data_IF_661791191933
#
_entry.id   IF_661791191933
#
_cell.length_a   1.000
_cell.length_b   1.000
_cell.length_c   1.000
_cell.angle_alpha   90.00
_cell.angle_beta   90.00
_cell.angle_gamma   90.00
#
_symmetry.space_group_name_H-M   'P 1'
#
loop_
_entity.id
_entity.type
_entity.pdbx_description
1 polymer ?
#
# COMPACT_ATOMS: atom_id res chain seq x y z
N UNK A 1 44.33 -4.04 -48.83
CA UNK A 1 43.19 -4.47 -47.78
C UNK A 1 43.25 -4.34 -46.52
N UNK A 2 42.45 -3.69 -45.98
CA UNK A 2 42.22 -3.40 -44.59
C UNK A 2 41.84 -4.05 -43.68
N UNK A 3 42.62 -4.71 -42.44
CA UNK A 3 42.01 -5.16 -41.66
C UNK A 3 41.66 -4.85 -40.37
N UNK A 4 40.59 -4.31 -39.64
CA UNK A 4 40.09 -3.57 -38.87
C UNK A 4 39.77 -4.36 -38.04
N UNK A 5 40.46 -4.95 -36.32
CA UNK A 5 39.87 -5.18 -35.25
C UNK A 5 38.61 -4.53 -34.84
N UNK A 6 37.57 -4.87 -34.86
CA UNK A 6 36.99 -4.30 -33.82
C UNK A 6 36.76 -4.55 -32.49
N UNK A 7 36.85 -3.78 -31.47
CA UNK A 7 36.73 -4.02 -30.09
C UNK A 7 34.97 -3.94 -30.38
N UNK A 8 34.39 -4.66 -29.89
CA UNK A 8 33.11 -4.92 -29.47
C UNK A 8 32.85 -4.46 -28.10
N UNK A 9 32.64 -3.33 -27.92
CA UNK A 9 32.70 -2.45 -26.58
C UNK A 9 31.01 -3.32 -26.27
N UNK A 10 30.98 -4.08 -24.71
CA UNK A 10 29.55 -4.44 -24.52
C UNK A 10 28.92 -2.90 -23.54
N UNK A 11 27.58 -2.94 -23.60
CA UNK A 11 26.51 -2.38 -23.58
C UNK A 11 27.12 -1.68 -21.97
N UNK A 12 26.48 -0.71 -21.55
CA UNK A 12 26.89 0.10 -20.24
C UNK A 12 26.42 -0.55 -18.86
N UNK A 13 25.10 -1.39 -19.31
CA UNK A 13 24.12 -1.81 -18.30
C UNK A 13 24.40 -3.22 -18.01
N UNK A 14 25.69 -4.22 -19.06
CA UNK A 14 26.29 -5.41 -18.22
C UNK A 14 27.13 -5.29 -17.36
N UNK A 15 27.77 -3.94 -17.12
CA UNK A 15 28.45 -3.67 -16.05
C UNK A 15 27.68 -3.66 -14.23
N UNK A 16 26.43 -3.33 -15.11
CA UNK A 16 25.29 -2.72 -13.14
C UNK A 16 25.31 -3.86 -12.70
N UNK A 17 24.57 -5.12 -13.80
CA UNK A 17 24.70 -6.83 -13.08
C UNK A 17 25.20 -6.89 -11.89
N UNK A 18 26.71 -6.78 -12.12
CA UNK A 18 27.46 -7.32 -11.32
C UNK A 18 27.28 -6.63 -10.10
N UNK A 19 27.40 -5.04 -10.28
CA UNK A 19 27.08 -4.16 -9.33
C UNK A 19 26.04 -4.46 -8.30
N UNK A 20 25.15 -4.87 -9.02
CA UNK A 20 23.68 -5.33 -8.02
C UNK A 20 24.09 -6.51 -7.68
N UNK A 21 24.27 -7.40 -8.31
CA UNK A 21 25.03 -8.80 -7.39
C UNK A 21 25.87 -8.81 -6.24
N UNK A 22 26.64 -7.71 -6.45
CA UNK A 22 27.65 -7.36 -5.31
C UNK A 22 27.34 -6.41 -4.39
N UNK A 23 26.68 -5.67 -4.20
CA UNK A 23 25.05 -4.98 -3.25
C UNK A 23 24.41 -5.83 -2.62
N UNK A 24 23.90 -7.01 -3.53
CA UNK A 24 23.19 -7.68 -2.81
C UNK A 24 23.49 -9.00 -1.82
N UNK A 25 25.31 -9.29 -2.06
CA UNK A 25 26.09 -10.29 -1.45
C UNK A 25 26.77 -9.21 -0.05
N UNK A 26 26.63 -8.11 -0.46
CA UNK A 26 27.37 -6.73 0.84
C UNK A 26 26.20 -6.68 1.66
N UNK A 27 24.61 -6.79 0.84
CA UNK A 27 23.86 -6.30 2.55
C UNK A 27 23.18 -7.83 2.97
N UNK A 28 23.64 -9.06 2.73
CA UNK A 28 23.64 -10.01 3.62
C UNK A 28 24.83 -10.13 4.63
N UNK A 29 25.70 -8.92 4.98
CA UNK A 29 26.88 -9.09 5.49
C UNK A 29 26.63 -8.46 6.74
N UNK A 30 25.68 -7.37 6.85
CA UNK A 30 25.74 -6.55 8.11
C UNK A 30 24.50 -6.76 8.89
N UNK A 31 23.54 -7.66 9.14
CA UNK A 31 22.49 -8.26 9.78
C UNK A 31 22.75 -8.59 10.97
N UNK A 32 23.20 -7.45 11.76
CA UNK A 32 23.33 -7.60 13.72
C UNK A 32 22.12 -6.75 13.43
N UNK A 33 20.96 -7.33 14.03
CA UNK A 33 19.84 -6.64 14.94
C UNK A 33 18.26 -6.55 14.78
N UNK A 34 18.42 -6.88 12.74
CA UNK A 34 17.17 -6.81 12.30
C UNK A 34 16.55 -7.83 12.37
N UNK A 35 14.94 -7.92 13.27
CA UNK A 35 14.05 -8.56 13.43
C UNK A 35 13.42 -9.32 11.71
N UNK A 36 13.45 -10.69 12.35
CA UNK A 36 13.28 -11.65 10.87
C UNK A 36 12.21 -11.46 10.24
N UNK A 37 12.19 -10.24 9.59
CA UNK A 37 11.26 -9.81 8.45
C UNK A 37 11.31 -11.34 7.33
N UNK A 38 9.93 -11.82 6.61
CA UNK A 38 9.48 -12.15 5.51
C UNK A 38 9.91 -11.33 4.39
N UNK A 39 10.50 -12.14 3.78
CA UNK A 39 10.92 -11.54 2.15
C UNK A 39 9.71 -11.84 1.02
N UNK A 40 9.45 -10.49 0.50
CA UNK A 40 8.68 -10.63 -0.29
C UNK A 40 9.23 -10.21 -2.01
N UNK A 41 8.83 -10.76 -3.11
CA UNK A 41 9.14 -9.92 -3.90
C UNK A 41 7.95 -10.06 -5.05
N UNK A 42 7.24 -8.58 -5.43
CA UNK A 42 6.23 -8.67 -6.74
C UNK A 42 6.93 -8.06 -7.46
N UNK A 43 6.49 -8.33 -8.63
CA UNK A 43 6.58 -7.98 -10.35
C UNK A 43 5.50 -7.16 -10.35
N UNK A 44 5.54 -6.34 -11.13
CA UNK A 44 4.34 -5.69 -12.13
C UNK A 44 4.72 -5.13 -13.39
N UNK A 45 3.44 -5.92 -14.06
CA UNK A 45 3.60 -5.82 -15.35
C UNK A 45 3.98 -3.81 -16.46
N UNK A 46 3.07 -3.07 -15.68
CA UNK A 46 3.37 -1.54 -15.58
C UNK A 46 3.75 -0.81 -13.93
N UNK A 47 3.73 0.17 -14.12
CA UNK A 47 4.19 1.06 -13.17
C UNK A 47 2.72 1.60 -12.13
N UNK A 48 1.35 2.07 -13.53
CA UNK A 48 0.22 1.95 -13.38
C UNK A 48 -0.51 0.55 -12.65
N UNK A 49 0.21 -0.08 -12.66
CA UNK A 49 -0.66 -1.80 -11.70
C UNK A 49 -0.89 -1.83 -10.61
N UNK A 50 -1.92 -1.54 -9.93
CA UNK A 50 -2.23 -1.52 -8.95
C UNK A 50 -1.78 -2.77 -7.98
N UNK A 51 -0.84 -2.42 -6.68
CA UNK A 51 -0.01 -3.16 -5.60
C UNK A 51 -1.48 -4.09 -5.10
N UNK A 52 -2.16 -3.33 -4.25
CA UNK A 52 -3.39 -3.39 -3.85
C UNK A 52 -2.80 -3.65 -2.16
N UNK A 53 -2.01 -2.85 -1.49
CA UNK A 53 -1.68 -2.56 -0.14
C UNK A 53 -2.55 -1.18 0.19
N UNK A 54 -3.54 -1.02 1.30
CA UNK A 54 -3.34 0.38 1.84
C UNK A 54 -2.92 0.20 3.41
N UNK A 55 -1.42 1.47 3.43
CA UNK A 55 -0.83 1.69 3.89
C UNK A 55 -0.67 2.86 4.69
N UNK A 56 -0.79 2.57 6.01
CA UNK A 56 -0.43 3.82 6.91
C UNK A 56 0.81 4.17 7.39
N UNK A 57 1.27 5.28 7.98
CA UNK A 57 2.23 6.45 8.70
C UNK A 57 2.24 6.94 9.52
N UNK A 58 3.31 6.61 10.46
CA UNK A 58 3.43 7.84 11.47
C UNK A 58 4.45 8.40 11.47
N UNK A 59 4.61 10.07 12.12
CA UNK A 59 5.71 10.35 11.61
C UNK A 59 6.65 9.75 13.57
N UNK A 60 7.88 9.45 12.90
CA UNK A 60 8.72 8.87 13.47
C UNK A 60 8.55 6.71 14.11
N UNK A 61 6.99 6.81 13.11
CA UNK A 61 7.35 5.45 13.42
C UNK A 61 7.91 4.67 12.03
N UNK A 62 9.34 3.91 12.55
CA UNK A 62 9.42 2.73 11.65
C UNK A 62 8.37 2.06 10.49
N UNK A 63 9.16 2.19 9.27
CA UNK A 63 7.64 0.83 8.72
C UNK A 63 6.92 1.91 8.26
N UNK A 64 5.93 0.61 6.95
CA UNK A 64 4.76 1.45 6.80
C UNK A 64 3.68 -0.02 7.26
N UNK A 65 2.58 0.45 7.81
CA UNK A 65 1.54 -0.15 8.34
C UNK A 65 0.47 -0.72 7.45
N UNK A 66 0.14 -1.70 6.95
CA UNK A 66 -0.85 -2.57 6.37
C UNK A 66 -2.01 -2.48 7.05
N UNK A 67 -2.54 -1.64 5.96
CA UNK A 67 -4.45 -1.77 6.80
C UNK A 67 -4.96 -2.24 6.16
N UNK A 68 -4.73 -2.31 4.93
CA UNK A 68 -6.21 -3.09 4.29
C UNK A 68 -5.33 -3.70 2.69
N UNK A 69 -6.42 -4.75 2.45
CA UNK A 69 -6.11 -5.24 0.92
C UNK A 69 -6.70 -5.39 0.05
N UNK A 70 -6.10 -5.07 -1.41
CA UNK A 70 -7.23 -5.29 -2.11
C UNK A 70 -7.25 -6.19 -3.04
N UNK A 71 -8.46 -7.28 -3.29
CA UNK A 71 -8.50 -7.98 -4.32
C UNK A 71 -8.59 -8.14 -5.73
N UNK A 72 -7.95 -8.78 -6.50
CA UNK A 72 -7.75 -9.06 -7.67
C UNK A 72 -6.50 -7.88 -8.18
N UNK A 73 -5.60 -7.77 -7.19
CA UNK A 73 -4.61 -6.93 -6.95
C UNK A 73 -3.05 -7.50 -7.39
N UNK A 74 -1.93 -7.27 -7.27
CA UNK A 74 -0.13 -8.09 -7.28
C UNK A 74 -0.30 -8.53 -6.21
N UNK A 75 -0.49 -7.86 -4.48
CA UNK A 75 -0.25 -8.48 -3.60
C UNK A 75 -1.39 -9.48 -3.38
N UNK A 76 -2.29 -9.85 -3.90
CA UNK A 76 -3.26 -10.75 -3.78
C UNK A 76 -2.95 -12.09 -4.52
N UNK A 77 -2.72 -11.77 -5.69
CA UNK A 77 -1.86 -13.05 -6.41
C UNK A 77 -0.96 -13.79 -5.58
N UNK A 78 0.05 -12.69 -5.76
CA UNK A 78 1.45 -12.93 -5.06
C UNK A 78 1.43 -13.69 -3.52
N UNK A 79 0.29 -13.82 -2.89
CA UNK A 79 -0.47 -14.24 -1.62
C UNK A 79 -1.47 -15.48 -1.75
N UNK A 80 -1.82 -15.50 -2.77
CA UNK A 80 -2.37 -17.18 -3.78
C UNK A 80 -1.16 -17.76 -3.95
N UNK A 81 0.01 -17.22 -4.42
CA UNK A 81 0.71 -18.26 -4.53
C UNK A 81 2.01 -18.37 -3.66
N UNK A 82 1.56 -17.97 -2.45
CA UNK A 82 2.38 -18.18 -1.20
C UNK A 82 1.51 -18.00 0.04
N UNK A 83 1.17 -19.35 0.20
CA UNK A 83 0.07 -19.02 1.09
C UNK A 83 0.94 -19.16 2.57
N UNK A 84 1.77 -19.69 3.00
CA UNK A 84 2.81 -19.81 4.25
C UNK A 84 3.62 -18.15 4.21
N UNK A 85 3.68 -17.67 3.45
CA UNK A 85 3.97 -15.85 3.67
C UNK A 85 3.10 -15.36 3.23
N UNK A 86 1.44 -15.37 3.56
CA UNK A 86 0.79 -14.47 3.32
C UNK A 86 0.76 -13.15 3.91
N UNK A 87 0.70 -12.09 3.16
CA UNK A 87 0.74 -10.67 3.87
C UNK A 87 -0.49 -10.36 4.12
N UNK A 88 -1.00 -9.50 5.14
CA UNK A 88 -2.79 -8.87 5.06
C UNK A 88 -2.39 -7.94 6.16
N UNK A 89 -3.68 -7.08 6.53
CA UNK A 89 -3.57 -5.85 7.50
C UNK A 89 -2.94 -6.66 8.72
N UNK A 90 -2.46 -5.65 9.34
CA UNK A 90 -1.70 -6.13 10.57
C UNK A 90 -0.07 -6.74 10.04
N UNK A 91 0.23 -6.26 9.12
CA UNK A 91 1.72 -6.46 8.92
C UNK A 91 2.38 -5.21 8.67
N UNK A 92 3.36 -4.88 8.67
CA UNK A 92 4.40 -4.14 8.69
C UNK A 92 5.31 -4.15 7.51
N UNK A 93 5.59 -3.13 6.51
CA UNK A 93 6.68 -2.68 5.86
C UNK A 93 7.82 -2.08 6.30
N UNK A 94 8.85 -3.47 6.56
CA UNK A 94 9.95 -2.65 7.23
C UNK A 94 11.03 -2.29 6.20
N UNK A 95 10.40 -2.92 5.01
CA UNK A 95 11.78 -2.62 3.72
C UNK A 95 11.26 -1.94 2.46
N UNK A 96 11.54 -1.53 1.53
CA UNK A 96 10.92 -1.74 0.25
C UNK A 96 12.85 -1.50 -0.18
N UNK A 97 12.79 -2.34 -1.50
CA UNK A 97 14.53 -1.98 -2.41
C UNK A 97 15.36 -2.29 -1.10
N UNK A 98 15.13 -2.27 -0.16
CA UNK A 98 16.80 -2.26 0.48
C UNK A 98 16.34 -0.97 1.63
N UNK A 99 15.44 -0.06 1.31
CA UNK A 99 15.30 1.00 2.31
C UNK A 99 14.41 0.82 3.13
N UNK A 100 14.49 1.53 4.16
CA UNK A 100 13.52 2.20 5.38
C UNK A 100 13.35 3.22 5.77
N UNK A 101 13.35 3.94 4.99
CA UNK A 101 12.84 5.62 5.04
C UNK A 101 11.04 5.31 4.68
N UNK A 102 10.54 6.24 5.21
CA UNK A 102 8.56 5.97 4.56
C UNK A 102 8.27 6.19 3.39
N UNK A 103 9.14 7.81 3.46
CA UNK A 103 8.88 8.46 1.80
C UNK A 103 9.74 7.70 0.73
N UNK A 104 10.78 7.59 0.95
CA UNK A 104 11.58 6.53 -0.22
C UNK A 104 10.30 5.27 -0.42
N UNK A 105 10.62 4.31 0.93
CA UNK A 105 9.44 3.29 0.04
C UNK A 105 8.16 3.91 -0.59
N UNK A 106 7.61 4.48 0.34
CA UNK A 106 6.54 4.88 -0.73
C UNK A 106 6.26 5.62 -2.23
N UNK A 107 8.14 6.39 -2.40
CA UNK A 107 8.19 6.56 -3.69
C UNK A 107 8.43 5.49 -4.53
N UNK A 108 9.27 4.01 -3.78
CA UNK A 108 9.44 2.96 -5.11
C UNK A 108 8.29 2.37 -5.07
N UNK A 109 7.82 1.94 -3.95
CA UNK A 109 6.47 1.67 -4.61
C UNK A 109 5.19 2.41 -5.58
N UNK A 110 5.41 3.45 -5.79
CA UNK A 110 4.58 4.26 -6.84
C UNK A 110 5.78 3.64 -8.42
N UNK A 111 6.57 3.85 -8.16
CA UNK A 111 7.70 4.08 -9.88
C UNK A 111 8.40 2.23 -10.23
N UNK A 112 8.49 1.71 -8.88
CA UNK A 112 9.41 0.70 -9.31
C UNK A 112 8.45 -0.44 -9.96
N UNK A 113 8.61 -1.32 -11.08
CA UNK A 113 8.31 -2.58 -11.70
C UNK A 113 8.39 -4.02 -10.50
N UNK A 114 9.67 -3.54 -9.78
CA UNK A 114 10.10 -4.77 -9.00
C UNK A 114 10.60 -4.59 -7.97
N UNK A 115 9.71 -5.31 -6.62
CA UNK A 115 9.60 -4.54 -5.39
C UNK A 115 9.77 -5.74 -4.65
N UNK A 116 11.67 -5.40 -3.62
CA UNK A 116 11.58 -6.48 -2.60
C UNK A 116 11.40 -5.64 -1.42
N UNK A 117 10.55 -6.44 -0.63
CA UNK A 117 9.58 -5.81 0.23
C UNK A 117 10.23 -7.12 1.78
N UNK A 118 10.78 -6.36 2.82
CA UNK A 118 11.02 -7.09 4.22
C UNK A 118 9.30 -6.63 5.12
N UNK A 119 8.46 -7.11 5.36
CA UNK A 119 7.56 -7.02 6.14
C UNK A 119 7.21 -8.28 7.51
N UNK A 120 6.89 -7.82 8.22
CA UNK A 120 6.61 -8.36 9.69
C UNK A 120 5.76 -8.36 10.08
N UNK A 121 5.32 -9.45 10.82
CA UNK A 121 3.42 -9.97 11.71
C UNK A 121 3.63 -9.28 12.76
N UNK A 122 5.03 -9.13 13.56
CA UNK A 122 5.13 -8.65 14.98
C UNK A 122 5.14 -6.91 14.76
N UNK A 123 4.44 -6.58 15.37
CA UNK A 123 4.09 -5.11 15.31
C UNK A 123 4.58 -4.35 17.12
N UNK A 124 5.41 -3.09 16.69
CA UNK A 124 5.63 -2.35 17.71
C UNK A 124 4.78 -1.61 18.38
N UNK A 125 4.74 -1.92 19.44
CA UNK A 125 3.80 -0.63 20.54
C UNK A 125 3.09 0.21 19.84
N UNK A 126 3.82 1.27 18.91
CA UNK A 126 3.81 2.47 17.96
C UNK A 126 2.94 2.45 16.90
N UNK A 127 2.89 0.83 16.21
CA UNK A 127 2.41 0.67 15.05
C UNK A 127 1.37 -0.29 15.49
N UNK A 128 0.73 -1.06 16.60
CA UNK A 128 -0.19 -1.43 17.54
C UNK A 128 -1.17 -0.28 17.88
N UNK A 129 -0.73 0.62 18.56
CA UNK A 129 -1.65 1.89 18.63
C UNK A 129 -2.19 2.47 17.35
N UNK A 130 -1.12 2.75 16.22
CA UNK A 130 -1.88 2.83 14.86
C UNK A 130 -2.87 2.18 14.56
N UNK A 131 -2.35 0.73 14.68
CA UNK A 131 -3.64 -0.69 14.37
C UNK A 131 -5.23 -0.55 14.26
N UNK A 132 -5.07 -0.40 16.50
CA UNK A 132 -6.09 0.00 16.76
C UNK A 132 -7.19 0.97 16.46
N UNK A 133 -6.39 2.09 16.03
CA UNK A 133 -7.42 3.47 16.12
C UNK A 133 -8.06 3.02 14.06
N UNK A 134 -6.69 2.62 13.55
CA UNK A 134 -7.24 2.15 12.57
C UNK A 134 -8.97 0.99 12.48
N UNK A 135 -8.94 0.28 13.28
CA UNK A 135 -9.72 -0.77 13.70
C UNK A 135 -10.93 0.21 14.32
N UNK A 136 -10.70 0.96 15.37
CA UNK A 136 -11.91 1.88 15.54
C UNK A 136 -12.73 2.99 14.47
N UNK A 137 -11.99 3.17 13.47
CA UNK A 137 -12.38 4.18 12.46
C UNK A 137 -12.89 2.98 11.34
N UNK A 138 -12.31 2.02 11.13
CA UNK A 138 -13.23 1.22 10.24
C UNK A 138 -14.60 0.62 10.70
N UNK A 139 -14.51 0.40 11.78
CA UNK A 139 -15.93 0.47 12.46
C UNK A 139 -16.95 1.36 12.36
N UNK A 140 -16.24 2.45 12.77
CA UNK A 140 -17.12 3.88 12.37
C UNK A 140 -17.46 4.66 10.52
N UNK A 141 -16.20 3.68 10.04
CA UNK A 141 -16.92 3.44 8.18
C UNK A 141 -17.67 2.49 7.97
N UNK A 142 -17.68 1.60 8.79
CA UNK A 142 -19.32 0.63 8.32
C UNK A 142 -19.98 0.81 9.20
N UNK A 143 -20.46 1.31 10.10
CA UNK A 143 -21.30 2.14 10.65
C UNK A 143 -22.25 3.35 9.42
N UNK A 144 -21.22 4.12 9.03
CA UNK A 144 -21.08 5.22 7.59
C UNK A 144 -21.98 4.24 6.53
N UNK A 145 -21.19 2.92 6.31
CA UNK A 145 -21.48 2.37 5.08
C UNK A 145 -22.96 1.88 5.54
N UNK A 146 -23.15 1.31 6.62
CA UNK A 146 -24.64 0.63 6.99
C UNK A 146 -25.80 1.59 7.01
N UNK A 147 -25.50 3.00 7.00
CA UNK A 147 -26.96 4.35 6.99
C UNK A 147 -27.45 4.05 5.96
N UNK A 148 -28.33 3.82 6.12
CA UNK A 148 -29.82 3.78 5.08
C UNK A 148 -29.41 5.07 3.76
N UNK A 149 -29.17 4.57 2.74
CA UNK A 149 -29.56 5.79 1.78
C UNK A 149 -30.84 5.74 1.21
N UNK A 150 -31.50 7.49 1.23
CA UNK A 150 -32.72 7.27 0.15
C UNK A 150 -32.48 8.66 -0.58
N UNK A 151 -33.58 8.71 -1.49
CA UNK A 151 -33.61 9.93 -2.11
C UNK A 151 -34.04 11.05 -1.91
N UNK A 152 -33.22 12.22 -1.75
CA UNK A 152 -33.38 13.59 -0.80
C UNK A 152 -35.29 13.77 -0.41
N UNK A 153 -36.08 13.70 -1.99
CA UNK A 153 -37.48 13.80 -1.80
C UNK A 153 -38.00 12.79 -1.01
N UNK A 154 -37.65 11.69 -0.18
CA UNK A 154 -38.46 10.73 0.57
C UNK A 154 -37.82 11.39 2.01
N UNK A 155 -36.98 12.03 2.32
CA UNK A 155 -37.02 12.49 3.21
C UNK A 155 -37.30 14.16 3.81
N UNK A 156 -38.15 14.88 2.43
CA UNK A 156 -37.86 16.48 2.64
C UNK A 156 -36.67 16.88 2.39
N UNK A 157 -35.56 16.32 2.45
CA UNK A 157 -34.28 17.16 2.24
C UNK A 157 -34.09 17.67 1.40
N UNK A 158 -33.82 19.16 1.33
CA UNK A 158 -33.85 20.30 -0.28
C UNK A 158 -32.01 20.37 -0.15
N UNK A 159 -31.04 20.10 0.81
CA UNK A 159 -30.11 20.70 1.13
C UNK A 159 -29.08 19.39 2.45
N UNK A 160 -27.94 19.57 1.65
CA UNK A 160 -27.05 18.84 2.47
C UNK A 160 -26.30 19.24 3.77
N UNK A 161 -26.85 19.18 4.73
CA UNK A 161 -26.65 19.55 6.34
C UNK A 161 -25.23 19.46 6.36
N UNK A 162 -24.05 18.92 5.67
CA UNK A 162 -22.91 18.83 5.84
C UNK A 162 -21.93 19.98 4.44
N UNK A 163 -22.34 19.85 3.42
CA UNK A 163 -21.27 20.53 2.67
C UNK A 163 -22.47 22.01 2.31
N UNK A 164 -23.13 21.92 2.67
CA UNK A 164 -24.42 23.57 2.50
C UNK A 164 -24.82 23.19 1.27
N UNK A 165 -24.94 22.58 -0.03
CA UNK A 165 -25.07 22.42 -1.27
C UNK A 165 -26.35 21.71 -1.29
N UNK A 166 -26.89 22.50 -2.45
CA UNK A 166 -28.45 21.86 -2.78
C UNK A 166 -28.91 20.59 -3.86
N UNK A 167 -29.46 19.73 -3.14
CA UNK A 167 -29.80 18.21 -3.37
C UNK A 167 -30.42 18.14 -4.61
N UNK A 168 -30.12 17.28 -5.38
CA UNK A 168 -31.48 16.80 -6.05
C UNK A 168 -32.84 16.06 -5.59
N UNK A 169 -33.48 15.86 -5.66
CA UNK A 169 -34.78 15.06 -5.16
C UNK A 169 -34.19 13.59 -5.54
N UNK A 170 -33.96 13.58 -6.87
CA UNK A 170 -33.85 11.86 -6.59
C UNK A 170 -32.20 11.72 -5.95
N UNK A 171 -31.55 12.95 -6.10
CA UNK A 171 -29.76 12.08 -5.32
C UNK A 171 -30.10 10.88 -3.89
N UNK A 172 -29.43 10.41 -3.91
CA UNK A 172 -29.44 9.43 -2.95
C UNK A 172 -28.15 10.24 -2.06
N UNK A 173 -29.29 10.19 -0.72
CA UNK A 173 -28.70 10.65 0.81
C UNK A 173 -28.35 9.60 1.48
N UNK A 174 -27.17 9.95 2.68
CA UNK A 174 -27.09 9.03 3.63
C UNK A 174 -27.83 9.74 4.59
N UNK A 175 -28.88 8.85 5.11
CA UNK A 175 -29.98 9.16 6.19
C UNK A 175 -29.45 8.66 7.75
N UNK A 176 -29.67 9.84 8.49
CA UNK A 176 -29.76 9.93 10.35
C UNK A 176 -31.09 9.22 10.93
N UNK A 177 -30.94 8.67 11.74
CA UNK A 177 -32.23 7.99 12.21
C UNK A 177 -33.28 8.94 12.72
N UNK A 178 -32.78 10.64 12.66
CA UNK A 178 -33.24 11.83 13.45
C UNK A 178 -34.04 12.42 11.44
N UNK A 179 -33.52 11.47 10.62
CA UNK A 179 -34.27 11.86 9.29
C UNK A 179 -33.92 13.33 8.37
N UNK A 180 -32.35 13.41 8.82
CA UNK A 180 -31.52 14.51 8.31
C UNK A 180 -30.64 13.45 7.23
N UNK A 181 -30.80 14.05 6.01
CA UNK A 181 -29.40 13.88 4.65
C UNK A 181 -28.66 15.00 4.69
N UNK A 182 -27.50 13.73 4.02
CA UNK A 182 -26.30 14.15 4.08
C UNK A 182 -25.61 13.80 2.60
N UNK A 183 -24.53 14.17 1.42
CA UNK A 183 -24.02 13.37 0.50
C UNK A 183 -23.01 12.32 1.25
N UNK A 184 -23.14 11.41 0.68
CA UNK A 184 -21.80 10.27 1.03
C UNK A 184 -20.53 10.48 -0.18
#
# INVERSE_FOLDING_TARGET
>A
MFNLLSHARLPSWAHDTEAIARRSLQMSANREGHEAGIHICLTRSEVTTIIGMTLARKDFMQGLLVTDMMDNSVISRWNAENPEKRIGAGHVILSVNGTDNSLEMLALLRTELRLELVASSTLRQDQLELMTRFKENAILGGVLDAMPHLPAKRIGCTTCLICLEDLDPEEEVMVLQCFHGFHH
#
